data_IF_613190962957
#
_entry.id   IF_613190962957
#
_cell.length_a   1.000
_cell.length_b   1.000
_cell.length_c   1.000
_cell.angle_alpha   90.00
_cell.angle_beta   90.00
_cell.angle_gamma   90.00
#
_symmetry.space_group_name_H-M   'P 1'
#
loop_
_entity.id
_entity.type
_entity.pdbx_description
1 polymer ?
#
# COMPACT_ATOMS: atom_id res chain seq x y z
N UNK A 1 7.32 3.36 -6.99
CA UNK A 1 6.04 3.12 -6.33
C UNK A 1 4.48 3.35 -7.59
N UNK A 2 3.89 2.13 -7.99
CA UNK A 2 3.34 2.29 -9.31
C UNK A 2 1.71 2.46 -8.35
N UNK A 3 0.59 3.04 -8.70
CA UNK A 3 -0.68 2.77 -8.25
C UNK A 3 -1.44 1.12 -7.92
N UNK A 4 -1.23 0.01 -9.06
CA UNK A 4 -0.95 -0.99 -8.60
C UNK A 4 -0.17 -1.44 -6.69
N UNK A 5 0.71 -0.44 -6.87
CA UNK A 5 1.68 -1.09 -5.76
C UNK A 5 0.31 -0.80 -4.35
N UNK A 6 0.79 0.82 -4.38
CA UNK A 6 -0.25 1.22 -3.63
C UNK A 6 -1.67 0.34 -3.21
N UNK A 7 -2.42 0.43 -4.19
CA UNK A 7 -3.76 -0.75 -3.93
C UNK A 7 -3.26 -1.99 -3.24
N UNK A 8 -2.25 -2.95 -3.88
CA UNK A 8 -2.00 -3.71 -2.58
C UNK A 8 -1.82 -3.77 -1.30
N UNK A 9 -0.84 -2.55 -1.32
CA UNK A 9 -0.44 -2.21 0.33
C UNK A 9 -1.15 -2.00 0.68
N UNK A 10 -2.32 -1.06 0.28
CA UNK A 10 -4.06 -0.56 1.32
C UNK A 10 -4.78 -2.01 1.44
N UNK A 11 -4.96 -2.47 0.47
CA UNK A 11 -5.26 -4.07 1.16
C UNK A 11 -4.98 -4.54 2.14
N UNK A 12 -2.87 -5.13 1.50
CA UNK A 12 -2.46 -5.73 3.05
C UNK A 12 -2.48 -4.80 4.21
N UNK A 13 -2.76 -3.23 4.63
CA UNK A 13 -2.50 -3.16 5.68
C UNK A 13 -4.34 -2.80 6.38
N UNK A 14 -5.28 -3.14 6.02
CA UNK A 14 -6.28 -3.53 6.65
C UNK A 14 -6.22 -4.15 7.29
N UNK A 15 -6.81 -3.67 8.70
CA UNK A 15 -7.14 -4.87 10.27
C UNK A 15 -8.11 -5.71 10.43
N UNK A 16 -7.97 -6.55 9.01
CA UNK A 16 -8.87 -7.95 9.09
C UNK A 16 -7.95 -9.14 8.59
N UNK A 17 -7.63 -10.13 8.82
CA UNK A 17 -7.23 -11.70 8.39
C UNK A 17 -6.94 -11.74 6.77
N UNK A 18 -6.58 -10.96 5.95
CA UNK A 18 -6.35 -11.19 4.51
C UNK A 18 -5.72 -11.25 3.91
N UNK A 19 -5.88 -12.73 2.65
CA UNK A 19 -4.69 -12.71 2.27
C UNK A 19 -4.70 -12.48 0.44
N UNK A 20 -4.36 -11.02 0.31
CA UNK A 20 -4.76 -10.70 -1.49
C UNK A 20 -4.28 -11.93 -2.08
N UNK A 21 -4.75 -12.17 -3.31
CA UNK A 21 -4.45 -13.32 -4.51
C UNK A 21 -4.73 -12.28 -5.57
N UNK A 22 -3.00 -12.32 -5.90
CA UNK A 22 -2.97 -11.42 -7.10
C UNK A 22 -2.04 -12.16 -8.20
N UNK A 23 -2.34 -11.75 -9.63
CA UNK A 23 -2.53 -11.83 -10.96
C UNK A 23 -1.19 -11.65 -11.50
N UNK A 24 -0.21 -12.16 -11.93
CA UNK A 24 0.93 -11.58 -12.48
C UNK A 24 1.52 -12.53 -14.06
N UNK A 25 1.18 -11.85 -15.05
CA UNK A 25 1.59 -12.33 -16.28
C UNK A 25 3.87 -12.50 -17.02
N UNK A 26 4.15 -11.80 -15.83
CA UNK A 26 5.42 -12.08 -15.91
C UNK A 26 6.22 -11.58 -14.27
N UNK A 27 7.73 -12.42 -14.06
CA UNK A 27 8.37 -12.04 -13.00
C UNK A 27 8.93 -10.50 -12.52
N UNK A 28 8.81 -9.59 -13.52
CA UNK A 28 8.64 -8.07 -13.03
C UNK A 28 7.55 -7.85 -12.35
N UNK A 29 6.50 -8.45 -12.94
CA UNK A 29 5.29 -8.13 -12.00
C UNK A 29 5.00 -8.47 -10.49
N UNK A 30 5.85 -9.50 -10.54
CA UNK A 30 5.73 -10.18 -9.54
C UNK A 30 6.76 -9.02 -8.86
N UNK A 31 7.61 -9.11 -9.14
CA UNK A 31 8.83 -8.46 -8.46
C UNK A 31 8.10 -7.46 -7.91
N UNK A 32 7.08 -6.71 -8.46
CA UNK A 32 6.64 -5.20 -8.44
C UNK A 32 5.61 -5.58 -7.21
N UNK A 33 4.97 -6.39 -7.33
CA UNK A 33 3.84 -7.39 -6.30
C UNK A 33 4.70 -7.27 -4.46
N UNK A 34 5.40 -8.18 -4.75
CA UNK A 34 6.54 -8.29 -3.43
C UNK A 34 6.79 -6.81 -2.72
N UNK A 35 6.95 -5.89 -3.48
CA UNK A 35 7.42 -4.52 -3.06
C UNK A 35 6.57 -3.71 -2.13
N UNK A 36 5.02 -3.92 -2.80
CA UNK A 36 4.33 -4.14 -1.84
C UNK A 36 3.96 -4.22 -0.40
N UNK A 37 4.76 -5.35 -0.34
CA UNK A 37 4.40 -6.44 1.31
C UNK A 37 5.42 -5.48 2.33
N UNK A 38 6.14 -4.31 2.27
CA UNK A 38 7.30 -3.36 2.89
C UNK A 38 6.16 -2.40 2.50
N UNK A 39 5.43 -1.88 2.38
CA UNK A 39 4.79 -0.96 2.06
C UNK A 39 3.79 -0.70 3.23
N UNK A 40 3.94 -0.16 4.08
CA UNK A 40 3.33 0.32 5.60
C UNK A 40 2.65 1.75 5.64
N UNK A 41 1.77 1.75 5.35
CA UNK A 41 0.69 2.78 5.71
C UNK A 41 0.00 3.44 6.99
N UNK A 42 0.29 4.65 7.24
CA UNK A 42 0.12 5.08 8.47
C UNK A 42 -1.37 5.23 8.65
N UNK A 43 -2.46 4.78 9.92
CA UNK A 43 -3.75 5.30 9.36
C UNK A 43 -3.87 6.35 9.17
N UNK A 44 -3.53 7.36 9.25
CA UNK A 44 -4.28 8.98 8.19
C UNK A 44 -3.22 8.77 6.85
N UNK A 45 -2.62 7.89 6.20
CA UNK A 45 -2.74 7.48 4.94
C UNK A 45 -3.50 6.57 4.77
N UNK A 46 -3.92 5.67 5.19
CA UNK A 46 -5.43 4.27 4.84
C UNK A 46 -6.77 5.53 4.85
N UNK A 47 -6.76 6.19 5.90
CA UNK A 47 -8.01 7.28 5.44
C UNK A 47 -8.16 8.12 4.88
N UNK A 48 -6.68 8.45 4.44
CA UNK A 48 -7.18 9.64 3.00
C UNK A 48 -7.06 8.72 1.90
N UNK A 49 -6.57 7.31 2.16
CA UNK A 49 -7.41 6.64 0.72
C UNK A 49 -8.67 5.94 0.84
N UNK A 50 -9.08 5.98 1.89
CA UNK A 50 -10.49 5.85 2.14
C UNK A 50 -11.81 6.89 1.92
N UNK A 51 -10.79 7.98 1.29
CA UNK A 51 -11.89 9.42 1.38
C UNK A 51 -12.51 9.58 2.84
N UNK A 52 -11.69 9.07 3.67
CA UNK A 52 -12.32 10.18 4.89
C UNK A 52 -11.49 11.28 5.25
N UNK A 53 -10.46 11.54 4.75
CA UNK A 53 -9.88 12.54 5.30
C UNK A 53 -9.73 13.47 3.77
N UNK A 54 -9.38 14.68 3.56
CA UNK A 54 -9.51 15.72 2.71
C UNK A 54 -8.45 15.69 1.87
N UNK A 55 -7.06 15.93 2.78
CA UNK A 55 -6.40 16.40 2.32
C UNK A 55 -4.80 15.41 2.65
N UNK A 56 -4.18 14.84 1.57
CA UNK A 56 -2.93 14.00 1.56
C UNK A 56 -2.17 14.01 2.67
N UNK A 57 -1.35 12.85 3.80
CA UNK A 57 -0.56 13.55 4.53
C UNK A 57 0.25 13.20 4.49
N UNK A 58 1.49 14.40 4.99
CA UNK A 58 2.87 14.32 4.65
C UNK A 58 3.64 13.25 5.73
N UNK A 59 4.16 12.49 4.63
CA UNK A 59 5.31 11.25 5.45
C UNK A 59 6.34 12.42 6.11
N UNK A 60 6.34 12.71 7.48
CA UNK A 60 7.94 12.47 7.67
C UNK A 60 9.24 12.04 7.28
N UNK A 61 10.03 11.91 6.58
CA UNK A 61 11.43 11.87 6.58
C UNK A 61 12.30 11.18 7.70
N UNK A 62 11.71 9.93 8.04
CA UNK A 62 12.01 9.10 9.20
C UNK A 62 13.09 10.08 9.37
N UNK A 63 13.60 10.55 11.05
CA UNK A 63 15.13 11.03 11.04
C UNK A 63 15.99 10.03 11.50
N UNK A 64 16.73 10.08 10.95
CA UNK A 64 18.30 9.37 10.97
C UNK A 64 18.23 7.15 10.85
#
# INVERSE_FOLDING_TARGET
>A
MTIPQIALAYVLNQPLNIFPLVGARSGDEITANLQSLDTKLSQNEMAWLDLKLSRKPTRSKGGK
#
